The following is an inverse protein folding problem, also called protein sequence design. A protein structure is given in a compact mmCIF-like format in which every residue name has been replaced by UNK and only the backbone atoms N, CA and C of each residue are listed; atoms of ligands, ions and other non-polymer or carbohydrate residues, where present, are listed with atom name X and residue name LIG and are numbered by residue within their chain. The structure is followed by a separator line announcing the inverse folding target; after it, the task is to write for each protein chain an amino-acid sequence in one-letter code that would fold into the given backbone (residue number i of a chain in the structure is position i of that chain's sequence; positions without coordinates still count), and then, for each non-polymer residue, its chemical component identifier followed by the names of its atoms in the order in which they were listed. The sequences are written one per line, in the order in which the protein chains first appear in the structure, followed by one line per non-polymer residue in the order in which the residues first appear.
data_IF_392150283191
#
_entry.id   IF_392150283191
#
_cell.length_a   1.000
_cell.length_b   1.000
_cell.length_c   1.000
_cell.angle_alpha   90.00
_cell.angle_beta   90.00
_cell.angle_gamma   90.00
#
_symmetry.space_group_name_H-M   'P 1'
#
loop_
_entity.id
_entity.type
_entity.pdbx_description
1 polymer ?
#
# COMPACT_ATOMS: atom_id res chain seq x y z
N UNK A 1 13.84 -16.34 -14.24
CA UNK A 1 12.55 -15.48 -13.50
C UNK A 1 11.95 -15.45 -12.32
N UNK A 2 12.06 -14.74 -11.29
CA UNK A 2 11.71 -14.86 -10.11
C UNK A 2 10.44 -14.32 -10.17
N UNK A 3 9.12 -14.84 -9.93
CA UNK A 3 7.75 -14.48 -9.64
C UNK A 3 7.97 -13.70 -8.76
N UNK A 4 7.74 -12.22 -8.85
CA UNK A 4 7.46 -11.87 -7.37
C UNK A 4 6.63 -12.31 -6.72
N UNK A 5 6.19 -11.84 -5.17
CA UNK A 5 5.28 -12.48 -4.21
C UNK A 5 4.28 -11.46 -3.80
N UNK A 6 3.58 -11.99 -4.49
CA UNK A 6 2.17 -10.81 -4.28
C UNK A 6 1.49 -10.52 -3.21
N UNK A 7 1.40 -9.34 -2.51
CA UNK A 7 1.41 -9.08 -1.42
C UNK A 7 0.43 -7.79 -1.27
N UNK A 8 -1.08 -7.67 -0.13
CA UNK A 8 -1.29 -6.87 -0.23
C UNK A 8 -1.36 -5.98 1.38
N UNK A 9 -1.33 -5.04 1.54
CA UNK A 9 -1.23 -4.18 2.12
C UNK A 9 -2.33 -3.21 3.15
N UNK A 10 -3.10 -4.29 4.21
CA UNK A 10 -3.88 -3.73 5.51
C UNK A 10 -3.67 -2.57 6.06
N UNK A 11 -4.63 -1.51 6.15
CA UNK A 11 -4.07 -0.61 6.65
C UNK A 11 -3.47 0.81 6.14
N UNK A 12 -3.47 0.53 4.67
CA UNK A 12 -2.51 1.55 3.97
C UNK A 12 -2.43 2.79 4.40
N UNK A 13 -3.49 3.12 4.27
CA UNK A 13 -3.57 4.54 4.46
C UNK A 13 -3.06 5.51 5.84
N UNK A 14 -2.93 4.76 6.55
CA UNK A 14 -2.34 5.29 8.18
C UNK A 14 -0.71 5.11 7.93
N UNK A 15 -0.11 5.67 8.46
CA UNK A 15 1.22 6.16 9.15
C UNK A 15 2.49 5.02 8.81
N UNK A 16 2.07 3.90 9.69
CA UNK A 16 2.87 2.56 8.73
C UNK A 16 1.98 2.23 7.40
N UNK A 17 1.20 2.35 7.09
CA UNK A 17 0.90 1.28 6.00
C UNK A 17 1.72 2.44 4.72
N UNK A 18 1.26 3.70 4.85
CA UNK A 18 2.22 4.41 3.75
C UNK A 18 3.62 4.12 3.25
N UNK A 19 4.03 4.25 4.64
CA UNK A 19 5.54 3.58 4.79
C UNK A 19 5.97 2.16 4.31
N UNK A 20 5.01 1.22 4.41
CA UNK A 20 5.27 -0.14 3.92
C UNK A 20 4.99 0.06 2.38
N UNK A 21 4.21 0.50 2.05
CA UNK A 21 4.24 0.81 0.62
C UNK A 21 5.27 1.63 0.29
N UNK A 22 6.39 2.53 0.46
CA UNK A 22 7.06 2.91 0.24
C UNK A 22 8.43 1.90 0.55
N UNK A 23 8.82 1.39 0.93
CA UNK A 23 9.33 0.37 1.28
C UNK A 23 8.93 -1.09 0.24
N UNK A 24 7.87 -1.42 0.11
CA UNK A 24 7.70 -2.22 -1.16
C UNK A 24 8.22 -1.86 -2.35
N UNK A 25 7.60 -0.19 -2.29
CA UNK A 25 8.42 0.08 -3.57
C UNK A 25 9.18 -0.35 -4.46
N UNK A 26 9.54 -0.60 -5.59
CA UNK A 26 10.65 -1.18 -6.16
C UNK A 26 11.17 -2.67 -5.07
N UNK A 27 10.60 -3.42 -4.61
CA UNK A 27 11.28 -4.82 -3.75
C UNK A 27 11.70 -5.47 -4.90
N UNK A 28 13.03 -6.40 -5.18
CA UNK A 28 12.93 -7.43 -5.82
C UNK A 28 12.01 -8.53 -5.82
N UNK A 29 11.47 -9.02 -4.81
CA UNK A 29 10.76 -10.36 -4.33
C UNK A 29 9.25 -9.97 -4.63
N UNK A 30 8.91 -8.42 -4.09
CA UNK A 30 6.99 -8.00 -3.53
C UNK A 30 6.60 -7.14 -4.42
N UNK A 31 5.62 -7.58 -4.84
CA UNK A 31 4.65 -6.73 -5.44
C UNK A 31 3.34 -6.31 -4.82
N UNK A 32 3.03 -5.22 -4.49
CA UNK A 32 2.53 -4.73 -4.03
C UNK A 32 0.69 -4.73 -4.99
N UNK A 33 0.10 -5.49 -4.73
CA UNK A 33 -1.16 -5.71 -5.81
C UNK A 33 -2.33 -5.49 -4.64
N UNK A 34 -2.83 -5.12 -3.95
CA UNK A 34 -3.65 -4.58 -3.26
C UNK A 34 -3.31 -3.80 -1.72
N UNK A 35 -4.53 -2.95 -2.01
CA UNK A 35 -4.27 -1.91 -0.99
C UNK A 35 -5.74 -1.97 -0.16
N UNK A 36 -5.58 -2.64 1.22
CA UNK A 36 -7.23 -2.44 1.93
C UNK A 36 -6.97 -1.37 3.18
N UNK A 37 -8.26 -0.74 3.19
CA UNK A 37 -8.18 0.42 4.07
C UNK A 37 -9.65 0.30 5.13
N UNK A 38 -9.93 1.20 5.63
CA UNK A 38 -11.36 1.55 6.36
C UNK A 38 -12.32 1.47 5.33
N UNK A 39 -13.84 0.97 5.46
CA UNK A 39 -14.97 1.23 4.31
C UNK A 39 -14.93 2.28 4.02
N UNK A 40 -14.65 3.69 4.32
CA UNK A 40 -14.44 5.20 4.06
C UNK A 40 -13.93 5.10 2.94
N UNK A 41 -12.72 4.34 2.67
CA UNK A 41 -11.75 4.39 1.73
C UNK A 41 -12.15 3.65 0.87
N UNK A 42 -12.99 2.55 1.12
CA UNK A 42 -12.60 1.61 -0.20
C UNK A 42 -13.26 2.26 -1.48
N UNK A 43 -12.91 1.70 -2.46
CA UNK A 43 -13.27 1.90 -4.07
C UNK A 43 -12.67 3.62 -4.74
N UNK A 44 -12.00 3.87 -3.38
CA UNK A 44 -10.78 5.33 -3.46
C UNK A 44 -9.55 5.00 -3.96
N UNK A 45 -8.96 6.07 -4.64
CA UNK A 45 -8.24 5.74 -5.24
C UNK A 45 -6.68 6.14 -4.02
N UNK A 46 -6.01 5.19 -4.06
CA UNK A 46 -4.90 5.51 -2.96
C UNK A 46 -4.32 6.75 -2.66
N UNK A 47 -4.35 8.01 -3.59
CA UNK A 47 -3.78 8.79 -3.03
C UNK A 47 -5.48 9.78 -2.72
N UNK A 48 -6.23 9.67 -3.02
CA UNK A 48 -7.40 9.88 -2.26
C UNK A 48 -7.55 9.96 -1.40
N UNK A 49 -7.70 8.62 -0.43
CA UNK A 49 -8.36 7.72 0.46
C UNK A 49 -7.35 8.22 1.60
N UNK A 50 -6.24 8.61 0.85
CA UNK A 50 -4.69 8.69 2.10
C UNK A 50 -4.51 10.38 2.65
N UNK A 51 -4.46 10.17 4.35
CA UNK A 51 -4.19 11.71 4.80
C UNK A 51 -2.45 11.40 4.38
N UNK A 52 -1.53 11.91 4.02
CA UNK A 52 -0.32 12.10 3.25
C UNK A 52 0.37 12.53 4.96
N UNK A 53 0.69 11.44 5.90
CA UNK A 53 1.20 11.91 6.99
C UNK A 53 2.69 11.92 7.12
N UNK A 54 3.63 11.31 6.22
CA UNK A 54 4.55 11.57 5.89
C UNK A 54 5.29 12.22 4.71
N UNK A 55 5.80 13.18 4.56
CA UNK A 55 6.37 13.93 3.63
C UNK A 55 7.61 13.56 3.19
#
# INVERSE_FOLDING_TARGET
MSSKIRVAVLGATGSVGQRFVELLLNHPWFEVTELAASDRSAGKKYAEATNWIIC
#
